data_IF_454117783502
#
_entry.id   IF_454117783502
#
_cell.length_a   1.000
_cell.length_b   1.000
_cell.length_c   1.000
_cell.angle_alpha   90.00
_cell.angle_beta   90.00
_cell.angle_gamma   90.00
#
_symmetry.space_group_name_H-M   'P 1'
#
loop_
_entity.id
_entity.type
_entity.pdbx_description
1 polymer ?
#
# COMPACT_ATOMS: atom_id res chain seq x y z
N UNK A 1 -9.91 -7.33 14.78
CA UNK A 1 -8.97 -6.79 13.24
C UNK A 1 -7.51 -6.70 14.11
N UNK A 2 -7.23 -5.45 14.81
CA UNK A 2 -6.04 -5.64 15.66
C UNK A 2 -6.20 -6.24 16.85
N UNK A 3 -4.72 -6.44 17.30
CA UNK A 3 -4.60 -7.55 18.71
C UNK A 3 -4.94 -6.21 19.76
N UNK A 4 -5.16 -6.76 21.33
CA UNK A 4 -6.05 -6.40 22.46
C UNK A 4 -4.56 -5.22 22.68
N UNK A 5 -5.06 -3.78 22.75
CA UNK A 5 -3.87 -2.69 22.84
C UNK A 5 -3.81 -2.87 24.62
N UNK A 6 -3.19 -3.11 25.62
CA UNK A 6 -3.13 -2.84 26.51
C UNK A 6 -2.56 -1.00 27.45
N UNK A 7 -1.76 -0.95 26.70
CA UNK A 7 -1.66 0.60 26.77
C UNK A 7 -0.98 1.19 25.54
N UNK A 8 -1.47 2.95 25.48
CA UNK A 8 -0.86 3.54 24.72
C UNK A 8 -0.29 4.67 25.13
N UNK A 9 0.85 5.11 25.08
CA UNK A 9 0.89 6.44 26.10
C UNK A 9 1.94 6.96 24.88
N UNK A 10 1.40 8.31 24.19
CA UNK A 10 1.46 9.32 23.16
C UNK A 10 2.93 9.44 23.60
N UNK A 11 2.81 10.34 24.43
CA UNK A 11 4.06 11.01 24.82
C UNK A 11 5.49 9.99 25.60
N UNK A 12 4.87 9.30 25.77
CA UNK A 12 6.49 8.23 26.54
C UNK A 12 6.35 7.59 25.09
N UNK A 13 5.86 7.45 24.44
CA UNK A 13 5.82 6.57 22.84
C UNK A 13 6.06 5.34 22.56
N UNK A 14 5.09 4.86 24.26
CA UNK A 14 5.12 3.48 24.14
C UNK A 14 4.06 3.04 24.02
N UNK A 15 3.99 1.56 23.24
CA UNK A 15 2.76 0.71 22.64
C UNK A 15 2.41 -0.52 23.09
N UNK A 16 1.96 -1.23 24.30
CA UNK A 16 1.58 -2.35 24.86
C UNK A 16 0.70 -3.33 24.27
N UNK A 17 0.90 -4.20 23.44
CA UNK A 17 -0.15 -4.99 22.74
C UNK A 17 -0.45 -6.31 23.63
N UNK A 18 -1.41 -7.40 23.55
CA UNK A 18 -1.26 -8.69 23.56
C UNK A 18 -0.29 -9.43 22.89
N UNK A 19 0.33 -10.04 23.19
CA UNK A 19 1.26 -10.93 22.25
C UNK A 19 0.25 -12.44 22.14
N UNK A 20 0.25 -12.87 20.88
CA UNK A 20 -0.48 -13.90 20.35
C UNK A 20 0.77 -15.35 20.44
N UNK A 21 0.51 -16.14 21.37
CA UNK A 21 1.59 -16.87 21.38
C UNK A 21 1.41 -17.91 20.16
N UNK A 22 2.79 -18.32 19.90
CA UNK A 22 2.94 -19.49 18.37
C UNK A 22 2.11 -18.83 17.19
N UNK A 23 1.68 -17.46 17.08
CA UNK A 23 0.95 -17.14 16.28
C UNK A 23 2.16 -17.18 14.87
N UNK A 24 1.88 -17.00 13.37
CA UNK A 24 2.54 -17.14 12.19
C UNK A 24 2.40 -15.98 11.59
N UNK A 25 3.09 -15.40 11.56
CA UNK A 25 3.13 -13.84 10.37
C UNK A 25 3.18 -15.13 9.11
N UNK A 26 2.25 -14.18 8.37
CA UNK A 26 1.97 -14.00 6.58
C UNK A 26 3.42 -13.76 6.28
N UNK A 27 3.52 -14.52 4.63
CA UNK A 27 4.26 -13.90 3.81
C UNK A 27 3.22 -14.10 2.53
N UNK A 28 4.23 -13.76 1.15
CA UNK A 28 3.92 -13.65 0.08
C UNK A 28 3.38 -14.74 -0.55
N UNK A 29 3.87 -16.08 -0.03
CA UNK A 29 2.94 -17.61 -0.20
C UNK A 29 1.71 -17.62 0.35
N UNK A 30 1.53 -17.41 1.76
CA UNK A 30 0.77 -18.12 2.64
C UNK A 30 -0.21 -16.68 2.63
N UNK A 31 -0.14 -15.86 2.65
CA UNK A 31 -1.22 -14.55 2.37
C UNK A 31 -2.14 -15.07 1.15
N UNK A 32 -1.69 -15.45 0.08
CA UNK A 32 -2.69 -16.14 -1.21
C UNK A 32 -3.41 -17.25 -0.57
N UNK A 33 -3.71 -17.64 -0.03
CA UNK A 33 -4.16 -19.11 0.91
C UNK A 33 -5.68 -18.27 2.31
N UNK A 34 -5.58 -17.24 1.99
CA UNK A 34 -6.11 -16.54 3.11
C UNK A 34 -7.45 -15.40 2.80
N UNK A 35 -7.60 -15.19 1.33
CA UNK A 35 -8.61 -14.00 0.85
C UNK A 35 -9.65 -14.31 1.28
N UNK A 36 -10.35 -15.21 1.82
CA UNK A 36 -11.69 -15.73 2.43
C UNK A 36 -11.51 -15.01 3.88
N UNK A 37 -10.26 -14.67 4.68
CA UNK A 37 -9.58 -14.15 5.92
C UNK A 37 -9.92 -12.67 5.32
N UNK A 38 -8.97 -12.29 4.86
CA UNK A 38 -8.15 -11.04 4.45
C UNK A 38 -9.21 -9.84 3.90
N UNK A 39 -10.41 -10.70 2.98
CA UNK A 39 -11.01 -9.44 2.20
C UNK A 39 -12.22 -8.46 3.18
N UNK A 40 -12.79 -10.20 4.21
CA UNK A 40 -13.32 -9.21 5.20
C UNK A 40 -13.00 -8.18 6.32
N UNK A 41 -11.81 -8.29 6.64
CA UNK A 41 -10.97 -7.16 7.58
C UNK A 41 -10.79 -6.43 6.78
N UNK A 42 -10.82 -5.96 5.66
CA UNK A 42 -10.50 -5.02 4.78
C UNK A 42 -11.63 -3.92 4.30
N UNK A 43 -12.60 -5.03 4.01
CA UNK A 43 -13.96 -4.20 3.88
C UNK A 43 -14.45 -3.57 5.16
N UNK A 44 -14.48 -4.45 6.44
CA UNK A 44 -14.76 -3.79 7.94
C UNK A 44 -13.99 -2.43 8.08
N UNK A 45 -12.73 -2.79 7.39
CA UNK A 45 -11.73 -0.84 7.85
C UNK A 45 -12.46 -0.16 6.57
N UNK A 46 -12.22 -0.37 5.46
CA UNK A 46 -12.61 0.57 4.64
C UNK A 46 -14.59 1.07 4.48
N UNK A 47 -15.42 0.01 5.22
CA UNK A 47 -16.96 0.65 5.28
C UNK A 47 -17.31 1.06 6.39
N UNK A 48 -15.86 1.01 7.37
CA UNK A 48 -15.99 1.21 9.06
C UNK A 48 -17.05 2.91 9.14
N UNK A 49 -16.88 4.08 8.41
CA UNK A 49 -17.58 5.01 8.59
C UNK A 49 -16.47 5.63 9.18
N UNK A 50 -15.79 5.35 10.04
CA UNK A 50 -14.45 6.00 11.13
C UNK A 50 -13.24 7.07 10.14
N UNK A 51 -13.16 8.30 10.94
CA UNK A 51 -12.29 8.82 10.10
C UNK A 51 -10.98 8.82 11.12
N UNK A 52 -9.53 8.72 10.19
CA UNK A 52 -8.56 8.50 11.66
C UNK A 52 -8.01 9.97 10.79
N UNK A 53 -7.07 10.14 11.75
CA UNK A 53 -5.93 11.38 11.80
C UNK A 53 -5.04 11.70 11.00
N UNK A 54 -5.04 12.71 10.17
CA UNK A 54 -4.22 12.40 8.69
C UNK A 54 -4.61 12.15 7.61
N UNK A 55 -4.31 12.49 6.50
CA UNK A 55 -4.16 11.74 5.13
C UNK A 55 -3.26 11.48 4.50
N UNK A 56 -3.57 10.50 3.52
CA UNK A 56 -2.34 10.26 3.06
C UNK A 56 -2.52 10.29 1.45
N UNK A 57 -1.54 11.66 1.13
CA UNK A 57 -1.14 12.14 -0.27
C UNK A 57 -0.64 11.77 -1.25
N UNK A 58 -0.48 10.48 -1.96
CA UNK A 58 0.41 9.91 -2.57
C UNK A 58 1.56 11.01 -3.35
N UNK A 59 0.91 11.88 -4.17
CA UNK A 59 1.79 13.30 -4.72
C UNK A 59 2.64 13.86 -3.79
N UNK A 60 2.11 14.09 -2.64
CA UNK A 60 2.72 15.04 -1.54
C UNK A 60 3.85 14.45 -1.17
N UNK A 61 3.96 13.05 -0.95
CA UNK A 61 4.91 11.88 -0.92
C UNK A 61 5.78 11.59 -1.42
N UNK A 62 6.00 12.06 -2.81
CA UNK A 62 6.75 11.86 -3.77
C UNK A 62 7.35 12.93 -3.58
N UNK A 63 7.08 14.39 -3.98
CA UNK A 63 7.51 15.53 -3.23
C UNK A 63 8.00 15.75 -1.90
N UNK A 64 7.39 15.45 -0.86
CA UNK A 64 8.49 14.80 0.39
C UNK A 64 9.80 14.61 0.15
N UNK A 65 9.55 12.90 -0.31
CA UNK A 65 10.91 12.29 -0.42
C UNK A 65 11.85 12.90 -1.09
N UNK A 66 11.25 13.82 -2.45
CA UNK A 66 12.38 15.02 -3.34
C UNK A 66 12.74 15.40 -2.83
N UNK A 67 12.17 16.20 -1.96
CA UNK A 67 12.97 17.28 -1.06
C UNK A 67 13.82 16.76 0.02
N UNK A 68 13.57 15.50 0.68
CA UNK A 68 14.28 15.21 1.75
C UNK A 68 16.00 14.02 1.02
N UNK A 69 15.94 14.12 -0.60
CA UNK A 69 17.12 13.20 -0.75
C UNK A 69 18.33 14.51 -1.28
N UNK A 70 19.78 14.39 -0.59
CA UNK A 70 20.36 15.64 -0.79
C UNK A 70 20.82 15.44 -2.09
N UNK A 71 21.68 13.90 -2.37
CA UNK A 71 21.95 14.07 -3.50
C UNK A 71 20.95 13.62 -5.22
N UNK A 72 21.58 13.56 -6.14
CA UNK A 72 21.26 13.41 -7.57
C UNK A 72 20.12 11.87 -7.38
N UNK A 73 18.66 11.86 -7.48
CA UNK A 73 18.23 10.80 -7.47
C UNK A 73 18.62 9.59 -9.11
N UNK A 74 19.52 8.38 -8.51
CA UNK A 74 19.88 7.80 -9.23
C UNK A 74 19.68 7.00 -10.63
N UNK A 75 17.87 7.35 -10.73
CA UNK A 75 17.31 6.56 -11.98
C UNK A 75 17.07 7.29 -12.97
N UNK A 76 17.49 6.44 -14.05
CA UNK A 76 17.52 6.89 -15.67
C UNK A 76 16.14 7.36 -15.59
N UNK A 77 16.07 8.77 -16.35
CA UNK A 77 15.34 9.98 -17.11
C UNK A 77 14.00 10.04 -16.03
N UNK A 78 14.43 9.75 -14.69
CA UNK A 78 13.77 10.13 -13.46
C UNK A 78 12.80 11.39 -13.95
N UNK A 79 13.28 12.98 -14.32
CA UNK A 79 12.52 13.90 -14.93
C UNK A 79 11.00 13.58 -15.36
N UNK A 80 11.50 12.96 -17.19
CA UNK A 80 10.22 12.23 -17.63
C UNK A 80 9.30 11.03 -17.03
N UNK A 81 9.84 10.53 -16.78
CA UNK A 81 8.99 9.39 -15.57
C UNK A 81 8.40 10.17 -14.50
N UNK A 82 8.87 11.17 -14.11
CA UNK A 82 7.87 11.88 -12.70
C UNK A 82 6.51 12.55 -13.70
N UNK A 83 7.00 13.44 -14.59
CA UNK A 83 6.11 14.26 -15.07
C UNK A 83 4.84 13.43 -15.89
N UNK A 84 5.03 11.81 -16.19
CA UNK A 84 3.94 11.11 -16.48
C UNK A 84 3.11 10.32 -15.22
N UNK A 85 4.12 10.31 -14.33
CA UNK A 85 3.61 10.10 -13.01
C UNK A 85 2.80 11.55 -12.21
N UNK A 86 2.86 12.37 -12.43
CA UNK A 86 2.19 13.55 -11.95
C UNK A 86 0.58 13.83 -13.07
N UNK A 87 1.06 13.24 -13.74
CA UNK A 87 -0.16 13.28 -15.12
C UNK A 87 -1.37 12.64 -14.24
N UNK A 88 -0.98 11.63 -13.69
CA UNK A 88 -2.17 10.64 -13.43
C UNK A 88 -2.98 10.80 -12.04
N UNK A 89 -2.03 12.43 -11.61
CA UNK A 89 -3.36 13.21 -10.82
C UNK A 89 -4.33 13.64 -11.28
N UNK A 90 -4.31 14.31 -12.37
CA UNK A 90 -5.80 14.88 -12.87
C UNK A 90 -6.77 13.62 -13.23
N UNK A 91 -6.06 11.78 -13.49
CA UNK A 91 -6.80 10.86 -14.24
C UNK A 91 -7.76 10.16 -12.64
N UNK A 92 -6.82 10.48 -11.33
CA UNK A 92 -7.47 9.98 -10.21
C UNK A 92 -8.71 10.70 -9.87
N UNK A 93 -8.21 12.22 -9.92
CA UNK A 93 -9.24 12.90 -9.79
C UNK A 93 -10.50 13.19 -10.05
N UNK A 94 -10.99 12.95 -12.49
CA UNK A 94 -11.46 12.38 -12.69
C UNK A 94 -12.54 11.15 -12.61
N UNK A 95 -11.44 10.33 -11.74
CA UNK A 95 -12.23 8.84 -11.55
C UNK A 95 -12.89 8.79 -9.93
N UNK A 96 -12.49 10.20 -9.29
CA UNK A 96 -13.14 10.32 -8.29
C UNK A 96 -12.09 9.31 -7.07
N UNK A 97 -11.66 9.99 -5.82
CA UNK A 97 -10.82 9.67 -5.16
C UNK A 97 -11.96 9.50 -3.75
N UNK A 98 -12.00 8.48 -3.30
CA UNK A 98 -13.02 8.00 -1.96
C UNK A 98 -12.08 8.05 -0.48
N UNK A 99 -12.39 8.68 0.39
CA UNK A 99 -11.94 9.21 1.34
C UNK A 99 -12.69 8.38 2.76
N UNK A 100 -11.41 7.14 2.61
CA UNK A 100 -12.01 6.14 4.19
C UNK A 100 -11.02 5.57 4.74
N UNK A 101 -10.92 5.43 5.54
CA UNK A 101 -10.00 4.99 6.63
C UNK A 101 -9.16 3.51 5.64
N UNK A 102 -7.61 3.46 6.17
CA UNK A 102 -7.06 2.60 5.16
C UNK A 102 -5.98 2.27 6.02
N UNK A 103 -5.34 1.17 5.74
CA UNK A 103 -3.95 0.93 6.96
C UNK A 103 -2.97 1.46 5.97
N UNK A 104 -2.96 1.68 4.92
CA UNK A 104 -1.84 2.08 3.62
C UNK A 104 -0.52 1.35 4.09
N UNK A 105 -0.07 -0.02 4.65
CA UNK A 105 0.70 -0.47 4.62
C UNK A 105 0.19 -1.82 4.77
N UNK A 106 0.29 -2.28 3.38
CA UNK A 106 -0.58 -4.04 3.54
C UNK A 106 0.54 -4.17 3.11
N UNK A 107 1.56 -4.87 3.59
CA UNK A 107 2.39 -5.92 3.73
C UNK A 107 1.82 -7.36 4.00
N UNK A 108 2.22 -8.35 3.69
CA UNK A 108 1.95 -9.66 4.09
C UNK A 108 2.48 -9.90 5.84
N UNK A 109 3.71 -9.41 6.24
CA UNK A 109 4.31 -9.52 7.98
C UNK A 109 3.44 -8.68 8.31
N UNK A 110 2.39 -7.83 8.17
CA UNK A 110 1.52 -7.00 9.17
C UNK A 110 0.50 -8.12 9.55
N UNK A 111 0.03 -9.10 8.76
CA UNK A 111 -1.08 -10.27 8.97
C UNK A 111 -0.66 -11.25 9.79
N UNK A 112 -1.15 -11.53 10.99
CA UNK A 112 -0.75 -12.96 11.74
C UNK A 112 -1.71 -13.58 12.09
N UNK A 113 -1.47 -14.79 12.34
CA UNK A 113 -2.53 -16.02 11.97
C UNK A 113 -2.46 -16.67 13.67
N UNK A 114 -3.16 -16.68 14.32
CA UNK A 114 -2.82 -17.49 15.92
C UNK A 114 -3.20 -18.94 15.19
N UNK A 115 -3.06 -19.55 16.45
CA UNK A 115 -2.70 -21.29 16.46
C UNK A 115 -4.33 -21.24 15.91
N UNK A 116 -5.50 -20.72 16.51
CA UNK A 116 -6.70 -21.25 16.43
C UNK A 116 -7.52 -20.66 15.08
N UNK A 117 -6.37 -20.56 14.17
CA UNK A 117 -7.11 -19.68 13.08
C UNK A 117 -7.62 -17.77 12.66
N UNK A 118 -7.51 -17.27 14.09
CA UNK A 118 -7.54 -16.00 13.80
C UNK A 118 -6.50 -15.27 12.89
N UNK A 119 -7.20 -14.49 11.90
CA UNK A 119 -5.87 -13.50 11.78
C UNK A 119 -6.55 -12.29 11.97
N UNK A 120 -5.17 -11.51 12.42
CA UNK A 120 -4.99 -10.01 12.59
C UNK A 120 -4.40 -9.58 11.50
N UNK A 121 -4.50 -8.10 11.45
CA UNK A 121 -3.71 -6.97 10.85
C UNK A 121 -3.30 -6.47 12.42
N UNK A 122 -1.58 -5.92 12.13
CA UNK A 122 -1.03 -5.53 13.06
C UNK A 122 -0.59 -3.94 12.30
N UNK A 123 0.19 -3.30 13.54
CA UNK A 123 1.40 -1.99 12.51
C UNK A 123 0.59 -1.08 11.85
N UNK A 124 -0.27 -0.52 12.45
CA UNK A 124 -1.05 0.81 12.27
C UNK A 124 -0.38 1.97 11.86
N UNK A 125 0.99 2.31 12.14
CA UNK A 125 1.35 3.68 12.09
C UNK A 125 1.32 4.46 11.03
N UNK A 126 0.71 3.73 9.71
CA UNK A 126 1.08 4.88 8.71
C UNK A 126 -0.65 5.00 8.68
N UNK A 127 -1.55 4.32 9.26
CA UNK A 127 -3.27 4.34 9.15
C UNK A 127 -3.32 5.87 8.97
N UNK A 128 -4.12 5.63 7.72
CA UNK A 128 -4.78 7.22 7.19
C UNK A 128 -6.02 7.21 6.77
N UNK A 129 -6.68 8.43 6.28
CA UNK A 129 -7.45 8.49 5.47
C UNK A 129 -7.19 8.43 4.04
N UNK A 130 -7.66 7.54 3.00
CA UNK A 130 -7.29 7.68 1.44
C UNK A 130 -8.23 6.78 0.63
N UNK A 131 -8.16 6.54 -0.25
CA UNK A 131 -8.98 5.58 -0.87
C UNK A 131 -8.79 4.34 -0.87
N UNK A 132 -9.57 3.25 -0.56
CA UNK A 132 -9.38 1.93 -1.02
C UNK A 132 -8.70 1.22 -1.41
N UNK A 133 -8.55 1.68 -2.40
CA UNK A 133 -7.74 0.83 -4.03
C UNK A 133 -6.05 1.03 -3.66
N UNK A 134 -5.77 1.91 -2.68
CA UNK A 134 -4.12 1.94 -2.51
C UNK A 134 -3.95 1.00 -1.85
N UNK A 135 -4.99 0.30 -0.90
CA UNK A 135 -4.64 -0.83 0.01
C UNK A 135 -4.70 -2.27 -0.22
N UNK A 136 -5.44 -2.03 -1.46
CA UNK A 136 -5.65 -3.12 -2.53
C UNK A 136 -4.74 -3.67 -3.39
N UNK A 137 -3.93 -2.03 -3.78
CA UNK A 137 -3.06 -2.13 -4.65
C UNK A 137 -1.60 -2.11 -4.02
N UNK A 138 -1.08 -2.16 -2.48
CA UNK A 138 -0.50 -2.57 -1.76
C UNK A 138 -0.42 -3.89 -1.24
N UNK A 139 -1.43 -4.03 -1.00
CA UNK A 139 -2.04 -5.97 -0.97
C UNK A 139 -1.34 -6.67 -2.18
N UNK A 140 -1.57 -6.71 -3.06
CA UNK A 140 -1.34 -6.76 -4.22
C UNK A 140 0.41 -7.00 -5.03
N UNK A 141 0.86 -5.66 -4.90
CA UNK A 141 2.14 -5.44 -5.15
C UNK A 141 3.20 -6.41 -4.04
N UNK A 142 2.99 -6.20 -2.52
CA UNK A 142 4.06 -6.52 -1.56
C UNK A 142 3.67 -8.37 -1.49
N UNK A 143 2.51 -8.53 -1.82
CA UNK A 143 2.35 -10.35 -1.69
C UNK A 143 2.74 -10.58 -3.31
N UNK A 144 2.80 -10.18 -4.34
CA UNK A 144 3.41 -10.17 -5.84
C UNK A 144 2.66 -11.10 -6.38
N UNK A 145 1.14 -10.75 -6.30
CA UNK A 145 -0.26 -11.24 -7.17
C UNK A 145 0.01 -11.22 -8.36
N UNK A 146 -0.16 -12.51 -8.86
CA UNK A 146 -0.79 -12.32 -10.45
C UNK A 146 -2.05 -11.77 -10.83
N UNK A 147 -2.33 -11.29 -12.06
CA UNK A 147 -3.68 -10.91 -12.05
C UNK A 147 -5.00 -12.19 -11.87
N UNK A 148 -4.49 -13.01 -12.33
CA UNK A 148 -5.28 -14.29 -11.53
C UNK A 148 -5.84 -14.51 -10.07
N UNK A 149 -4.28 -14.17 -9.60
CA UNK A 149 -4.91 -14.21 -8.29
C UNK A 149 -5.45 -12.75 -7.00
N UNK A 150 -5.25 -11.48 -8.41
CA UNK A 150 -5.57 -10.14 -8.00
C UNK A 150 -7.47 -10.83 -8.14
N UNK A 151 -7.85 -11.05 -9.19
CA UNK A 151 -9.43 -11.03 -9.17
C UNK A 151 -9.53 -11.97 -8.51
N UNK A 152 -9.37 -13.18 -8.17
CA UNK A 152 -9.73 -13.91 -7.02
C UNK A 152 -9.78 -13.30 -6.22
N UNK A 153 -8.65 -12.08 -5.53
CA UNK A 153 -9.46 -11.38 -3.71
C UNK A 153 -9.95 -10.70 -4.14
N UNK A 154 -10.27 -10.12 -5.26
CA UNK A 154 -11.62 -8.90 -5.24
C UNK A 154 -12.43 -9.46 -5.29
N UNK A 155 -13.19 -11.40 -5.96
CA UNK A 155 -14.04 -11.52 -5.85
C UNK A 155 -14.71 -11.93 -4.30
N UNK A 156 -13.64 -11.56 -3.18
CA UNK A 156 -13.78 -11.84 -1.95
C UNK A 156 -13.74 -10.82 -1.14
N UNK A 157 -13.71 -9.59 -1.80
CA UNK A 157 -13.49 -8.21 -1.34
C UNK A 157 -14.72 -7.41 -2.12
N UNK A 158 -15.23 -7.43 -3.40
CA UNK A 158 -16.27 -6.48 -4.06
C UNK A 158 -18.06 -6.74 -3.34
N UNK A 159 -18.22 -5.66 -3.17
CA UNK A 159 -19.45 -5.40 -2.47
C UNK A 159 -20.22 -3.93 -3.05
N UNK A 160 -21.62 -3.79 -2.26
CA UNK A 160 -22.30 -2.58 -2.75
C UNK A 160 -21.69 -1.36 -1.89
N UNK A 161 -20.90 -1.89 -0.53
CA UNK A 161 -20.45 -0.70 0.61
C UNK A 161 -18.63 -0.82 -0.01
N UNK A 162 -18.27 -1.76 -0.45
CA UNK A 162 -16.70 -1.66 -1.37
C UNK A 162 -16.43 -2.27 -2.44
N UNK A 163 -16.80 -0.31 -3.86
CA UNK A 163 -16.93 -1.05 -4.97
C UNK A 163 -15.29 -1.09 -5.39
N UNK A 164 -14.78 -1.89 -6.49
CA UNK A 164 -13.68 -1.70 -6.62
C UNK A 164 -13.58 -0.99 -8.17
N UNK A 165 -12.84 -0.17 -8.26
CA UNK A 165 -11.99 0.61 -9.66
C UNK A 165 -10.39 0.39 -9.67
N UNK A 166 -10.93 -0.98 -10.78
CA UNK A 166 -9.27 -1.43 -11.22
C UNK A 166 -8.42 -0.65 -11.71
N UNK A 167 -9.06 0.18 -12.72
CA UNK A 167 -7.74 1.45 -13.23
C UNK A 167 -7.37 2.43 -11.71
N UNK A 168 -8.11 2.47 -10.58
CA UNK A 168 -7.59 3.29 -9.48
C UNK A 168 -6.60 2.02 -9.30
N UNK A 169 -6.78 1.11 -8.78
CA UNK A 169 -5.80 -0.09 -8.34
C UNK A 169 -4.52 0.18 -8.98
N UNK A 170 -4.62 0.19 -10.46
CA UNK A 170 -3.64 0.24 -11.20
C UNK A 170 -2.61 1.59 -11.11
N UNK A 171 -3.40 2.27 -11.32
CA UNK A 171 -2.69 3.74 -10.79
C UNK A 171 -2.41 4.15 -9.64
N UNK A 172 -2.34 3.25 -8.55
CA UNK A 172 -1.79 3.11 -7.16
C UNK A 172 -0.79 2.40 -7.24
N UNK A 173 -0.47 1.34 -8.15
CA UNK A 173 0.12 0.51 -8.20
C UNK A 173 1.76 1.12 -8.00
N UNK A 174 1.16 2.10 -9.82
CA UNK A 174 2.46 3.19 -9.71
C UNK A 174 2.86 4.23 -9.43
N UNK A 175 2.18 4.47 -8.14
CA UNK A 175 2.34 5.41 -7.49
C UNK A 175 2.85 5.02 -6.17
N UNK A 176 2.92 3.75 -5.78
CA UNK A 176 3.36 3.12 -4.64
C UNK A 176 4.60 3.00 -4.88
N UNK A 177 5.16 2.48 -5.99
CA UNK A 177 6.32 1.91 -7.36
C UNK A 177 7.27 3.40 -7.25
N UNK A 178 7.03 4.54 -7.34
CA UNK A 178 7.56 6.03 -6.98
C UNK A 178 7.86 6.25 -6.34
N UNK A 179 6.88 6.37 -5.14
CA UNK A 179 6.87 6.39 -3.41
C UNK A 179 8.33 5.81 -3.31
N UNK A 180 7.82 4.19 -2.66
CA UNK A 180 8.76 3.20 -2.14
C UNK A 180 10.18 3.38 -2.64
N UNK A 181 10.45 3.75 -4.15
CA UNK A 181 11.92 4.01 -4.59
C UNK A 181 12.32 5.21 -4.26
N UNK A 182 11.91 6.16 -4.23
CA UNK A 182 12.75 7.29 -3.87
C UNK A 182 12.41 7.71 -2.33
N UNK A 183 11.67 6.56 -1.87
CA UNK A 183 12.25 6.54 -0.13
C UNK A 183 13.28 5.72 0.36
N UNK A 184 13.49 5.06 -0.42
CA UNK A 184 15.02 3.88 -0.34
C UNK A 184 15.86 4.46 -0.75
N UNK A 185 16.18 5.73 -2.03
CA UNK A 185 17.09 6.56 -2.18
C UNK A 185 17.60 7.41 -0.89
N UNK A 186 16.33 7.81 -0.38
CA UNK A 186 16.78 8.49 0.97
C UNK A 186 16.95 7.99 2.21
N UNK A 187 16.95 6.53 2.15
CA UNK A 187 16.91 5.58 3.31
C UNK A 187 18.48 5.27 3.19
N UNK A 188 18.80 4.86 2.10
CA UNK A 188 20.23 4.91 1.58
C UNK A 188 21.71 5.60 1.74
N UNK A 189 21.11 7.26 1.40
CA UNK A 189 21.54 7.78 1.63
C UNK A 189 22.21 8.43 3.64
N UNK A 190 21.04 7.75 4.19
CA UNK A 190 21.39 7.92 5.95
C UNK A 190 21.98 6.67 6.70
N UNK A 191 22.44 5.45 4.99
CA UNK A 191 23.71 4.35 5.30
C UNK A 191 22.56 2.92 5.38
N UNK A 192 21.47 2.71 5.14
CA UNK A 192 20.64 2.01 4.94
C UNK A 192 20.98 1.01 3.57
N UNK A 193 21.07 -0.05 3.81
CA UNK A 193 20.93 -0.73 2.35
C UNK A 193 20.23 -1.73 2.15
N UNK A 194 19.07 -1.46 0.72
CA UNK A 194 18.22 -2.46 0.50
C UNK A 194 18.46 -3.01 -0.52
N UNK A 195 19.91 -3.08 -1.37
CA UNK A 195 20.01 -3.82 -2.43
C UNK A 195 19.22 -3.50 -3.69
N UNK A 196 18.55 -4.01 -4.25
CA UNK A 196 18.21 -3.55 -5.48
C UNK A 196 16.35 -3.68 -5.56
N UNK A 197 16.14 -2.96 -4.11
CA UNK A 197 14.20 -2.88 -3.91
C UNK A 197 14.26 -1.74 -4.38
N UNK A 198 14.68 -0.24 -4.26
CA UNK A 198 14.20 1.18 -4.99
C UNK A 198 14.50 0.74 -6.41
N UNK A 199 15.34 0.85 -6.79
CA UNK A 199 15.81 -0.16 -8.27
C UNK A 199 14.70 -0.86 -9.08
N UNK A 200 14.45 -1.93 -8.42
CA UNK A 200 13.51 -2.79 -8.90
C UNK A 200 11.92 -2.32 -8.98
N UNK A 201 11.65 -1.08 -7.63
CA UNK A 201 10.41 -0.46 -7.74
C UNK A 201 10.55 0.26 -8.53
N UNK A 202 11.46 1.40 -8.82
CA UNK A 202 11.31 2.29 -10.19
C UNK A 202 11.14 2.24 -11.44
N UNK A 203 11.75 1.00 -11.58
CA UNK A 203 11.71 0.02 -13.16
C UNK A 203 10.04 -0.61 -13.32
N UNK A 204 9.75 -0.70 -11.97
CA UNK A 204 7.77 -1.21 -12.29
C UNK A 204 6.80 0.06 -12.20
N UNK A 205 7.24 1.05 -11.51
CA UNK A 205 6.55 1.92 -12.23
C UNK A 205 6.62 2.62 -13.45
N UNK A 206 7.65 2.43 -14.19
CA UNK A 206 7.96 2.44 -15.73
C UNK A 206 7.32 1.56 -16.03
N UNK A 207 7.40 0.45 -16.29
CA UNK A 207 6.26 -0.60 -16.92
C UNK A 207 4.48 -0.06 -16.69
N UNK A 208 4.58 -0.05 -15.61
CA UNK A 208 3.48 0.63 -15.27
C UNK A 208 2.40 1.43 -15.84
N UNK A 209 3.57 2.74 -15.90
CA UNK A 209 2.99 3.96 -16.56
C UNK A 209 3.25 3.55 -18.32
N UNK A 210 3.77 2.56 -19.04
CA UNK A 210 3.73 2.07 -20.24
C UNK A 210 2.84 1.36 -20.78
N UNK A 211 2.37 0.10 -19.99
CA UNK A 211 1.22 -0.14 -19.65
C UNK A 211 -0.31 0.64 -20.43
N UNK A 212 -0.37 0.98 -18.53
CA UNK A 212 -1.14 2.35 -18.74
C UNK A 212 -1.54 2.87 -19.95
N UNK A 213 -0.66 3.87 -20.38
CA UNK A 213 -0.52 4.21 -20.93
C UNK A 213 -0.98 3.74 -22.73
N UNK A 214 -0.52 2.98 -23.20
CA UNK A 214 -1.07 1.67 -23.99
C UNK A 214 -2.38 1.33 -24.15
N UNK A 215 -2.95 1.68 -22.97
CA UNK A 215 -3.87 0.68 -22.80
C UNK A 215 -5.54 2.07 -23.37
N UNK A 216 -5.08 3.59 -23.30
CA UNK A 216 -6.04 4.60 -23.83
C UNK A 216 -6.03 4.97 -25.04
N UNK A 217 -5.69 4.16 -26.14
CA UNK A 217 -5.44 4.40 -27.41
C UNK A 217 -6.09 2.88 -28.03
N UNK A 218 -6.81 2.33 -27.31
CA UNK A 218 -7.94 1.39 -27.70
C UNK A 218 -9.63 1.61 -27.84
#
# INVERSE_FOLDING_TARGET
>A
LDVKNYLFDIEAGIKVNEYIESAITLDATTIKTKFDKIAPILQTIHASGKELRGEFAPFEEIKKYESLIEEKIPYANYKAVREEVFSLEKRLANLGVDRKSCHIDLVPENFIESPQGRLYLIDWEYSSMNDPMWDLAALFLESEFTPQEEEAFLSHYESEQTPVSREKIAIYKILQDAIWSLWTVYKEEQGADFGDYGVNRYQRAVKGLAYYGGSDEK
#
